data_IF_184535631844
#
_entry.id   IF_184535631844
#
_cell.length_a   1.000
_cell.length_b   1.000
_cell.length_c   1.000
_cell.angle_alpha   90.00
_cell.angle_beta   90.00
_cell.angle_gamma   90.00
#
_symmetry.space_group_name_H-M   'P 1'
#
loop_
_entity.id
_entity.type
_entity.pdbx_description
1 polymer ?
#
# COMPACT_ATOMS: atom_id res chain seq x y z
N UNK A 1 9.99 18.82 -2.76
CA UNK A 1 10.69 17.35 -1.65
C UNK A 1 9.87 16.42 -2.62
N UNK A 2 10.88 15.65 -3.03
CA UNK A 2 10.34 14.60 -4.16
C UNK A 2 10.77 12.91 -3.56
N UNK A 3 11.21 12.26 -2.48
CA UNK A 3 11.39 11.48 -1.58
C UNK A 3 10.42 10.86 -1.06
N UNK A 4 9.84 9.66 -1.45
CA UNK A 4 8.29 9.28 -0.41
C UNK A 4 8.26 7.96 -0.78
N UNK A 5 7.57 6.97 -0.32
CA UNK A 5 7.25 5.60 -0.66
C UNK A 5 5.59 5.97 -0.69
N UNK A 6 5.01 5.04 -1.86
CA UNK A 6 3.46 4.93 -1.95
C UNK A 6 3.33 3.49 -1.51
N UNK A 7 2.42 3.34 -1.10
CA UNK A 7 1.77 1.97 -0.32
C UNK A 7 0.48 1.50 -0.52
N UNK A 8 -0.04 0.00 -0.59
CA UNK A 8 -1.23 -0.49 -0.76
C UNK A 8 -0.82 -1.56 -0.38
N UNK A 9 -2.14 -2.48 0.44
CA UNK A 9 -2.84 -3.39 1.07
C UNK A 9 -3.49 -3.79 0.35
N UNK A 10 -3.57 -5.63 0.12
CA UNK A 10 -5.17 -5.96 0.62
C UNK A 10 -5.03 -6.86 1.92
N UNK A 11 -6.27 -7.31 1.87
CA UNK A 11 -6.70 -7.72 3.12
C UNK A 11 -7.28 -9.31 3.44
N UNK A 12 -6.96 -10.36 3.88
CA UNK A 12 -7.90 -11.54 3.76
C UNK A 12 -9.52 -11.25 4.24
N UNK A 13 -9.40 -10.89 5.14
CA UNK A 13 -10.87 -10.33 6.06
C UNK A 13 -11.23 -9.04 6.27
N UNK A 14 -12.10 -9.06 7.18
CA UNK A 14 -12.35 -7.57 7.77
C UNK A 14 -11.92 -7.07 9.14
N UNK A 15 -10.72 -8.09 9.12
CA UNK A 15 -9.78 -7.46 10.32
C UNK A 15 -8.23 -6.48 9.83
N UNK A 16 -8.08 -5.34 10.34
CA UNK A 16 -6.78 -4.67 8.95
C UNK A 16 -5.53 -4.97 9.53
N UNK A 17 -5.27 -5.73 10.48
CA UNK A 17 -3.97 -7.01 10.70
C UNK A 17 -3.94 -7.95 9.83
N UNK A 18 -5.09 -8.17 9.11
CA UNK A 18 -4.84 -9.59 7.79
C UNK A 18 -4.19 -9.28 6.31
N UNK A 19 -3.66 -8.50 6.44
CA UNK A 19 -2.93 -7.63 5.28
C UNK A 19 -2.67 -9.15 5.05
N UNK A 20 -2.76 -9.70 3.39
CA UNK A 20 -2.52 -10.57 2.41
C UNK A 20 -1.44 -10.44 1.25
N UNK A 21 -1.35 -9.05 0.88
CA UNK A 21 -0.51 -8.62 -0.19
C UNK A 21 -0.14 -7.30 0.50
N UNK A 22 1.23 -7.05 0.03
CA UNK A 22 1.66 -5.51 0.04
C UNK A 22 2.00 -5.49 -1.43
N UNK A 23 1.75 -4.19 -1.68
CA UNK A 23 2.94 -3.14 -2.42
C UNK A 23 3.05 -2.12 -2.35
N UNK A 24 4.91 -1.51 -2.12
CA UNK A 24 5.50 -0.46 -2.06
C UNK A 24 6.21 0.03 -3.24
N UNK A 25 6.34 1.35 -3.07
CA UNK A 25 7.07 1.83 -4.75
C UNK A 25 7.75 3.17 -3.57
N UNK A 26 9.28 2.93 -3.72
CA UNK A 26 9.83 3.78 -3.42
C UNK A 26 10.33 5.30 -4.41
N UNK A 27 9.76 6.24 -4.20
CA UNK A 27 10.54 7.01 -5.13
C UNK A 27 11.22 8.21 -4.55
N UNK A 28 12.78 8.39 -5.04
CA UNK A 28 13.78 9.23 -4.58
C UNK A 28 14.29 10.13 -5.45
N UNK A 29 14.22 11.59 -5.90
CA UNK A 29 14.28 12.62 -6.17
C UNK A 29 13.41 12.33 -7.44
N UNK A 30 11.96 12.20 -7.45
CA UNK A 30 10.84 12.27 -8.35
C UNK A 30 11.05 11.18 -9.40
N UNK A 31 12.25 10.13 -9.17
CA UNK A 31 12.24 8.95 -9.77
C UNK A 31 12.27 7.71 -8.84
N UNK A 32 11.24 6.65 -9.31
CA UNK A 32 10.59 5.52 -8.79
C UNK A 32 11.90 4.30 -8.85
N UNK A 33 12.43 4.36 -7.94
CA UNK A 33 14.09 3.48 -7.43
C UNK A 33 13.84 2.21 -6.90
N UNK A 34 12.78 2.35 -6.22
CA UNK A 34 12.66 0.74 -5.20
C UNK A 34 10.79 0.15 -5.85
N UNK A 35 11.17 -1.29 -6.12
CA UNK A 35 9.33 -1.66 -5.70
C UNK A 35 9.55 -2.75 -4.52
N UNK A 36 8.59 -3.02 -3.93
CA UNK A 36 8.32 -4.67 -3.42
C UNK A 36 6.77 -4.66 -3.30
N UNK A 37 6.65 -6.03 -3.67
CA UNK A 37 5.67 -6.68 -4.03
C UNK A 37 5.72 -8.13 -3.43
N UNK A 38 4.65 -8.57 -2.50
CA UNK A 38 4.59 -9.77 -1.89
C UNK A 38 3.40 -10.13 -1.13
N UNK A 39 2.72 -11.50 -1.72
CA UNK A 39 1.51 -12.48 -0.47
C UNK A 39 2.23 -12.24 0.95
N UNK A 40 1.46 -12.27 1.87
CA UNK A 40 1.77 -12.25 3.14
C UNK A 40 0.82 -13.47 3.50
N UNK A 41 1.34 -14.27 4.35
CA UNK A 41 0.28 -15.56 5.11
C UNK A 41 -0.25 -14.32 6.12
N UNK A 42 -1.80 -13.91 6.40
CA UNK A 42 -2.00 -13.60 7.47
C UNK A 42 -2.58 -14.83 8.27
N UNK A 43 -2.67 -14.00 9.56
CA UNK A 43 -2.99 -14.88 10.97
C UNK A 43 -3.61 -16.25 10.75
N UNK A 44 -3.35 -17.66 11.10
CA UNK A 44 -4.50 -18.55 11.07
C UNK A 44 -4.42 -18.84 9.36
N UNK A 45 -3.78 -18.02 8.68
CA UNK A 45 -4.21 -17.90 6.91
C UNK A 45 -5.69 -18.17 6.61
N UNK A 46 -6.74 -17.53 7.10
CA UNK A 46 -8.10 -17.53 7.67
C UNK A 46 -8.40 -16.58 6.41
N UNK A 47 -9.26 -16.62 5.41
CA UNK A 47 -10.19 -15.95 4.50
C UNK A 47 -11.39 -16.09 4.88
N UNK A 48 -11.83 -15.09 4.07
CA UNK A 48 -13.50 -14.66 4.18
C UNK A 48 -13.78 -14.62 2.16
N UNK A 49 -14.33 -15.65 1.57
CA UNK A 49 -14.66 -15.60 0.33
C UNK A 49 -14.89 -14.12 -0.31
N UNK A 50 -16.15 -13.24 0.25
CA UNK A 50 -15.92 -11.62 0.01
C UNK A 50 -14.81 -10.79 -0.57
N UNK A 51 -13.56 -11.20 0.27
CA UNK A 51 -12.47 -10.61 0.20
C UNK A 51 -11.42 -10.68 -0.67
N UNK A 52 -11.48 -12.80 -1.02
CA UNK A 52 -10.70 -12.93 -2.20
C UNK A 52 -11.45 -12.88 -3.33
N UNK A 53 -12.72 -12.42 -3.80
CA UNK A 53 -13.84 -12.11 -4.69
C UNK A 53 -13.73 -11.02 -5.03
N UNK A 54 -12.53 -9.85 -4.13
CA UNK A 54 -11.99 -8.51 -5.25
C UNK A 54 -10.52 -9.01 -5.24
N UNK A 55 -10.43 -9.31 -5.13
CA UNK A 55 -8.53 -9.61 -5.38
C UNK A 55 -8.25 -10.78 -5.79
N UNK A 56 -9.12 -11.49 -5.46
CA UNK A 56 -8.71 -12.77 -6.33
C UNK A 56 -7.53 -13.71 -5.06
N UNK A 57 -6.82 -13.22 -4.39
CA UNK A 57 -5.87 -13.75 -3.10
C UNK A 57 -6.59 -14.86 -2.36
N UNK A 58 -6.27 -16.43 -2.44
CA UNK A 58 -7.14 -17.12 -1.33
C UNK A 58 -5.79 -17.90 -0.54
N UNK A 59 -6.39 -19.06 0.93
CA UNK A 59 -5.86 -19.05 1.45
C UNK A 59 -4.26 -20.06 0.75
N UNK A 60 -4.73 -21.07 -0.27
CA UNK A 60 -3.56 -21.92 -0.67
C UNK A 60 -2.86 -20.80 -1.76
N UNK A 61 -2.87 -19.89 -1.88
CA UNK A 61 -1.41 -19.29 -2.28
C UNK A 61 -0.98 -18.27 -1.51
N UNK A 62 -1.32 -18.31 -0.30
CA UNK A 62 -0.56 -17.48 0.77
C UNK A 62 0.10 -18.50 1.79
N UNK A 63 -0.59 -20.05 1.87
CA UNK A 63 0.08 -21.21 2.63
C UNK A 63 1.32 -21.19 2.72
N UNK A 64 2.15 -20.90 2.11
CA UNK A 64 3.44 -21.33 1.85
C UNK A 64 4.37 -19.40 2.19
N UNK A 65 3.99 -18.57 1.91
CA UNK A 65 4.31 -17.25 1.86
C UNK A 65 4.55 -16.81 3.17
N UNK A 66 5.64 -16.26 3.66
CA UNK A 66 6.14 -15.38 5.12
C UNK A 66 4.99 -14.69 5.43
N UNK A 67 4.65 -14.50 6.70
CA UNK A 67 4.10 -14.09 7.76
C UNK A 67 4.47 -12.57 7.53
N UNK A 68 3.81 -11.48 8.56
CA UNK A 68 3.80 -10.24 8.39
C UNK A 68 5.51 -9.71 9.10
N UNK A 69 5.44 -10.12 10.28
CA UNK A 69 6.66 -10.26 11.18
C UNK A 69 7.98 -10.43 10.82
N UNK A 70 8.29 -11.61 9.94
CA UNK A 70 8.88 -12.44 9.66
C UNK A 70 9.33 -11.28 8.45
N UNK A 71 8.67 -10.52 7.39
CA UNK A 71 8.92 -9.25 6.34
C UNK A 71 9.50 -8.06 6.73
N UNK A 72 9.16 -7.21 8.19
CA UNK A 72 8.94 -5.97 8.52
C UNK A 72 9.80 -5.65 8.50
N UNK A 73 10.93 -6.28 8.77
CA UNK A 73 12.37 -5.13 8.91
C UNK A 73 12.40 -4.99 7.45
N UNK A 74 12.27 -5.84 6.37
CA UNK A 74 12.40 -5.10 5.16
C UNK A 74 11.41 -4.60 4.56
N UNK A 75 10.08 -3.97 5.03
CA UNK A 75 8.92 -2.91 4.79
C UNK A 75 9.49 -1.73 5.83
N UNK A 76 9.69 -2.05 6.99
CA UNK A 76 10.03 -0.99 7.85
C UNK A 76 11.33 0.13 7.07
N UNK A 77 12.24 -0.28 6.69
CA UNK A 77 13.12 0.46 5.89
C UNK A 77 12.60 1.39 4.76
N UNK A 78 10.88 0.79 4.19
CA UNK A 78 10.50 1.38 3.00
C UNK A 78 9.35 2.95 4.18
N UNK A 79 9.13 2.53 5.30
CA UNK A 79 8.02 3.27 6.24
C UNK A 79 9.08 4.15 6.93
N UNK A 80 9.77 3.79 8.13
CA UNK A 80 9.94 4.55 8.75
C UNK A 80 10.85 6.32 8.60
N UNK A 81 10.80 6.80 9.04
CA UNK A 81 10.67 8.46 9.24
C UNK A 81 10.91 8.82 7.78
N UNK A 82 9.42 8.48 6.85
CA UNK A 82 9.60 8.67 5.66
C UNK A 82 8.23 9.46 5.43
N UNK A 83 8.04 10.09 3.89
CA UNK A 83 6.50 10.19 3.84
C UNK A 83 6.23 9.19 2.97
N UNK A 84 4.77 9.07 3.36
CA UNK A 84 4.27 7.31 3.29
C UNK A 84 3.10 8.21 2.18
N UNK A 85 2.50 7.15 1.21
CA UNK A 85 1.69 7.91 0.49
C UNK A 85 0.36 6.61 -0.41
N UNK A 86 -0.55 7.12 -0.16
CA UNK A 86 -1.49 5.45 -0.33
C UNK A 86 -3.07 6.31 -0.89
N UNK A 87 -3.36 5.75 -1.53
CA UNK A 87 -5.31 5.90 -2.00
C UNK A 87 -5.84 6.18 -1.53
N UNK A 88 -6.48 5.11 -0.30
CA UNK A 88 -7.55 5.44 0.90
C UNK A 88 -6.62 5.14 2.07
N UNK A 89 -5.70 6.36 1.93
CA UNK A 89 -4.25 6.16 3.40
C UNK A 89 -4.87 5.81 5.05
N UNK A 90 -5.71 6.96 5.19
CA UNK A 90 -5.99 7.15 6.73
C UNK A 90 -7.54 6.51 6.88
N UNK A 91 -8.40 6.25 5.98
CA UNK A 91 -9.23 5.00 5.78
C UNK A 91 -8.96 3.79 5.70
N UNK A 92 -7.78 3.37 5.30
CA UNK A 92 -7.76 2.01 5.11
C UNK A 92 -5.90 1.76 5.22
N UNK A 93 -5.15 1.98 4.49
CA UNK A 93 -3.97 1.46 4.82
C UNK A 93 -3.14 1.54 5.89
N UNK A 94 -3.21 3.27 6.34
CA UNK A 94 -2.51 3.08 7.74
C UNK A 94 -2.92 2.49 9.09
N UNK A 95 -4.75 2.74 8.88
CA UNK A 95 -5.12 1.73 10.29
C UNK A 95 -4.82 0.14 9.96
N UNK A 96 -4.61 -0.32 8.43
CA UNK A 96 -3.92 -1.37 8.31
C UNK A 96 -2.49 -1.64 9.02
N UNK A 97 -1.75 -0.95 8.63
CA UNK A 97 -0.29 -1.62 8.62
C UNK A 97 -0.43 -0.80 10.58
N UNK A 98 -0.86 0.11 11.10
CA UNK A 98 -0.88 -0.16 12.86
C UNK A 98 -1.42 -1.26 13.38
N UNK A 99 -2.69 -1.35 13.02
CA UNK A 99 -3.20 -3.22 13.10
C UNK A 99 -2.93 -4.13 13.27
N UNK A 100 -1.67 -4.17 12.16
CA UNK A 100 -1.00 -5.37 12.08
C UNK A 100 0.29 -5.02 12.39
N UNK A 101 0.72 -3.81 12.76
CA UNK A 101 2.68 -3.96 13.57
C UNK A 101 1.98 -4.28 15.11
N UNK A 102 0.38 -3.73 15.58
CA UNK A 102 0.21 -3.60 17.17
C UNK A 102 -0.02 -5.68 17.29
N UNK A 103 -0.81 -6.52 16.33
CA UNK A 103 -1.20 -8.04 16.13
C UNK A 103 0.16 -8.55 16.69
N UNK A 104 1.00 -8.20 16.11
CA UNK A 104 2.51 -9.06 15.72
C UNK A 104 3.44 -8.39 17.24
N UNK A 105 2.96 -7.34 17.68
CA UNK A 105 3.68 -6.18 18.84
C UNK A 105 5.63 -6.04 18.35
N UNK A 106 5.10 -5.41 17.05
CA UNK A 106 6.39 -4.65 16.28
C UNK A 106 6.04 -3.55 16.74
N UNK A 107 7.42 -2.86 16.57
CA UNK A 107 7.52 -1.26 16.79
C UNK A 107 6.76 -0.57 15.83
N UNK A 108 6.24 0.66 16.01
CA UNK A 108 5.44 1.81 15.58
C UNK A 108 6.87 3.56 15.47
N UNK A 109 7.34 3.17 13.99
CA UNK A 109 7.68 4.34 13.67
C UNK A 109 7.01 5.24 13.12
N UNK A 110 7.42 6.62 13.46
CA UNK A 110 6.43 7.96 12.70
C UNK A 110 6.81 7.91 11.29
N UNK A 111 5.69 8.23 10.65
CA UNK A 111 5.78 8.46 8.95
C UNK A 111 4.93 9.73 9.14
N UNK A 112 4.98 10.42 8.17
CA UNK A 112 4.27 11.63 7.33
C UNK A 112 3.00 11.45 6.44
N UNK A 113 1.87 11.02 6.71
CA UNK A 113 0.83 10.26 5.64
C UNK A 113 -0.04 11.22 4.92
N UNK A 114 -0.27 10.82 3.41
CA UNK A 114 -0.31 11.93 2.26
C UNK A 114 -1.60 10.93 1.67
N UNK A 115 -2.81 11.47 1.44
CA UNK A 115 -4.04 10.26 0.29
C UNK A 115 -4.55 10.79 -0.76
N UNK A 116 -3.61 10.59 -1.95
CA UNK A 116 -4.43 10.86 -3.08
C UNK A 116 -5.57 10.86 -3.56
N UNK A 117 -6.75 9.92 -2.70
CA UNK A 117 -7.94 10.37 -2.84
C UNK A 117 -8.81 11.53 -2.25
N UNK A 118 -7.91 11.91 -0.97
CA UNK A 118 -8.42 13.39 -0.43
C UNK A 118 -7.89 14.45 -1.09
N UNK A 119 -6.55 13.94 -1.97
CA UNK A 119 -6.13 15.32 -2.93
C UNK A 119 -6.84 15.38 -4.37
N UNK A 120 -7.17 14.45 -5.13
CA UNK A 120 -7.75 14.13 -6.01
C UNK A 120 -9.28 14.35 -6.16
N UNK A 121 -9.82 13.89 -4.82
CA UNK A 121 -11.51 13.56 -5.01
C UNK A 121 -12.10 12.71 -5.68
N UNK A 122 -11.61 11.47 -6.04
CA UNK A 122 -12.06 10.19 -6.88
C UNK A 122 -11.42 9.25 -6.92
N UNK A 123 -11.92 7.69 -7.36
CA UNK A 123 -11.39 6.87 -6.73
C UNK A 123 -10.34 6.30 -7.89
N UNK A 124 -9.35 5.25 -7.56
CA UNK A 124 -8.22 5.16 -7.86
C UNK A 124 -8.15 4.94 -9.63
N UNK A 125 -9.07 3.52 -9.50
CA UNK A 125 -9.54 3.23 -11.26
C UNK A 125 -9.69 4.81 -12.09
N UNK A 126 -10.84 5.47 -11.74
CA UNK A 126 -11.12 6.64 -12.57
C UNK A 126 -10.02 7.76 -12.88
N UNK A 127 -9.23 7.70 -11.39
CA UNK A 127 -8.00 8.47 -11.80
C UNK A 127 -7.15 7.90 -12.57
N UNK A 128 -6.81 6.75 -12.25
CA UNK A 128 -5.57 6.08 -13.29
C UNK A 128 -6.14 6.07 -15.17
N UNK A 129 -7.86 5.89 -15.01
CA UNK A 129 -8.06 6.30 -16.59
C UNK A 129 -7.98 7.66 -17.11
N UNK A 130 -8.34 8.27 -16.62
CA UNK A 130 -8.22 9.88 -16.42
C UNK A 130 -6.63 10.53 -17.00
N UNK A 131 -5.72 10.04 -15.75
CA UNK A 131 -4.51 10.46 -16.20
C UNK A 131 -3.50 9.28 -16.78
N UNK A 132 -4.59 8.47 -17.82
CA UNK A 132 -3.69 7.55 -18.46
C UNK A 132 -2.57 6.79 -18.07
N UNK A 133 -2.59 6.40 -16.34
CA UNK A 133 -1.54 5.76 -15.65
C UNK A 133 -1.95 4.04 -16.08
N UNK A 134 -1.37 3.07 -16.24
CA UNK A 134 -1.65 1.57 -16.46
C UNK A 134 -1.47 1.28 -14.46
N UNK A 135 -2.46 0.36 -14.70
CA UNK A 135 -3.82 -0.03 -14.06
C UNK A 135 -4.12 -1.23 -13.59
N UNK A 136 -3.93 -2.31 -13.29
CA UNK A 136 -4.19 -3.54 -13.09
C UNK A 136 -5.32 -3.68 -11.30
N UNK A 137 -6.46 -3.37 -11.52
CA UNK A 137 -7.22 -3.13 -10.48
C UNK A 137 -7.19 -4.26 -9.02
N UNK A 138 -6.66 -4.15 -7.99
CA UNK A 138 -6.50 -5.23 -7.02
C UNK A 138 -5.39 -5.74 -6.71
N UNK A 139 -4.18 -5.70 -7.70
CA UNK A 139 -2.92 -6.00 -7.22
C UNK A 139 -2.46 -4.77 -6.73
N UNK A 140 -1.83 -5.10 -5.13
CA UNK A 140 -1.29 -3.78 -4.39
C UNK A 140 0.08 -3.59 -4.77
N UNK A 141 1.02 -3.83 -6.00
CA UNK A 141 1.92 -2.87 -6.41
C UNK A 141 1.33 -2.08 -7.70
N UNK A 142 0.50 -2.33 -8.27
CA UNK A 142 0.03 -1.86 -9.33
C UNK A 142 -0.59 -0.34 -8.90
N UNK A 143 -1.63 -1.14 -7.56
CA UNK A 143 -2.44 0.41 -7.08
C UNK A 143 -1.15 0.74 -6.51
N UNK A 144 -0.47 1.09 -5.55
CA UNK A 144 0.96 1.71 -4.85
C UNK A 144 1.46 2.39 -6.32
N UNK A 145 1.74 1.86 -7.09
CA UNK A 145 2.39 2.38 -9.13
C UNK A 145 1.19 3.58 -9.19
N UNK A 146 0.32 3.54 -9.12
CA UNK A 146 -0.83 4.34 -9.35
C UNK A 146 -0.64 5.42 -8.67
N UNK A 147 -0.77 5.54 -7.36
CA UNK A 147 -0.73 5.91 -6.12
C UNK A 147 0.94 7.27 -5.70
N UNK A 148 1.45 6.44 -6.84
CA UNK A 148 3.25 7.41 -7.04
C UNK A 148 3.32 8.35 -7.86
N UNK A 149 2.50 7.73 -9.21
CA UNK A 149 2.19 8.57 -10.34
C UNK A 149 1.83 9.58 -10.14
N UNK A 150 -0.09 9.64 -9.17
CA UNK A 150 -0.75 10.42 -8.94
C UNK A 150 0.04 11.76 -7.94
N UNK A 151 0.86 10.99 -7.22
CA UNK A 151 1.52 12.38 -6.55
C UNK A 151 2.79 13.01 -6.92
N UNK A 152 3.26 11.99 -7.73
CA UNK A 152 4.09 13.23 -8.75
C UNK A 152 3.54 13.88 -9.39
N UNK A 153 2.32 13.65 -9.55
CA UNK A 153 1.55 14.75 -11.20
C UNK A 153 0.97 15.66 -9.85
N UNK A 154 0.97 15.74 -8.48
CA UNK A 154 0.14 16.28 -7.58
C UNK A 154 1.45 17.18 -7.28
N UNK A 155 2.96 17.12 -6.97
CA UNK A 155 3.75 17.62 -6.38
C UNK A 155 4.61 18.42 -7.79
N UNK A 156 4.28 18.02 -8.90
CA UNK A 156 4.87 18.62 -10.25
C UNK A 156 4.07 20.38 -10.40
N UNK A 157 2.35 20.23 -9.99
CA UNK A 157 1.57 20.79 -10.42
C UNK A 157 1.42 21.91 -8.76
N UNK A 158 2.71 21.86 -7.96
CA UNK A 158 2.56 22.61 -6.61
C UNK A 158 4.07 23.10 -7.15
N UNK A 159 4.84 23.07 -8.01
CA UNK A 159 5.70 23.86 -8.10
C UNK A 159 5.92 24.39 -9.08
N UNK A 160 4.64 24.33 -10.27
CA UNK A 160 4.39 25.26 -11.23
C UNK A 160 3.46 26.86 -10.66
N UNK A 161 3.36 26.53 -9.02
CA UNK A 161 2.59 28.00 -8.77
C UNK A 161 3.35 28.58 -7.75
#
# INVERSE_FOLDING_TARGET
MKSFTAIDFETAHGKRWSICQIGLVRVKNGIITQKLSGLIQPPDNYYRDKFSNIHGITSEQTADAQAFDEIWEQIGVFIRFQHIVAHNGFAFNFPCLRQTLKYYNLAFFPFVGHCTHRIFGNDLASLCKQYNIPFNHHDALSNAMACAELFLIHLKNKERL
#
